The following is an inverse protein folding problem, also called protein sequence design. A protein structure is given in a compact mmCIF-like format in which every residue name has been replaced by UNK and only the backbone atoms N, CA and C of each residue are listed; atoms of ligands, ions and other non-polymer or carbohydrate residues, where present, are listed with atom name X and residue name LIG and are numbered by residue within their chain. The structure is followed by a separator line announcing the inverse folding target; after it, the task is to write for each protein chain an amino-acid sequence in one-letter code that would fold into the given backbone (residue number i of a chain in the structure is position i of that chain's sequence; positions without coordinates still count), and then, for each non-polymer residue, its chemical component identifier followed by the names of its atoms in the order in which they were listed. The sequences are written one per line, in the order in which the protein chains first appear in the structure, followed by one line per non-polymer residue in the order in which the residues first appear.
data_IF_198764363222
#
_entry.id   IF_198764363222
#
_cell.length_a   1.000
_cell.length_b   1.000
_cell.length_c   1.000
_cell.angle_alpha   90.00
_cell.angle_beta   90.00
_cell.angle_gamma   90.00
#
_symmetry.space_group_name_H-M   'P 1'
#
loop_
_entity.id
_entity.type
_entity.pdbx_description
1 polymer ?
#
# COMPACT_ATOMS: atom_id res chain seq x y z
N UNK A 1 9.60 24.43 -11.11
CA UNK A 1 9.71 24.42 -9.45
C UNK A 1 10.45 22.79 -8.83
N UNK A 2 10.90 23.42 -8.20
CA UNK A 2 11.83 21.81 -7.12
C UNK A 2 11.08 20.85 -6.91
N UNK A 3 10.82 19.59 -7.22
CA UNK A 3 10.97 18.96 -6.41
C UNK A 3 10.80 18.15 -5.46
N UNK A 4 10.17 18.45 -4.37
CA UNK A 4 10.20 18.11 -3.19
C UNK A 4 10.75 16.74 -3.02
N UNK A 5 11.60 16.30 -3.15
CA UNK A 5 11.94 14.92 -2.82
C UNK A 5 11.97 14.24 -1.10
N UNK A 6 10.89 14.02 -0.89
CA UNK A 6 10.59 13.60 1.00
C UNK A 6 11.18 11.84 0.98
N UNK A 7 12.74 12.06 1.35
CA UNK A 7 13.10 10.46 1.72
C UNK A 7 12.67 10.55 3.38
N UNK A 8 11.66 9.24 3.60
CA UNK A 8 11.79 9.32 4.63
C UNK A 8 12.37 8.76 5.48
N UNK A 9 12.12 9.18 6.80
CA UNK A 9 13.20 8.83 8.03
C UNK A 9 13.63 7.72 8.15
N UNK A 10 15.22 7.37 7.64
CA UNK A 10 15.54 6.07 8.70
C UNK A 10 15.98 6.73 10.13
N UNK A 11 15.38 5.77 11.03
CA UNK A 11 16.23 5.92 12.21
C UNK A 11 16.80 5.13 12.70
N UNK A 12 17.70 5.22 12.82
CA UNK A 12 19.06 4.50 13.47
C UNK A 12 18.89 4.06 14.64
N UNK A 13 17.87 3.09 15.03
CA UNK A 13 17.77 2.94 16.43
C UNK A 13 18.22 1.14 16.32
N UNK A 14 19.00 0.65 17.03
CA UNK A 14 20.24 -0.14 17.47
C UNK A 14 19.42 -1.66 18.46
N UNK A 15 18.04 -1.33 18.95
CA UNK A 15 17.37 -1.94 19.92
C UNK A 15 15.93 -2.25 19.83
N UNK A 16 15.08 -2.42 18.62
CA UNK A 16 13.82 -2.71 18.13
C UNK A 16 13.44 -4.32 18.17
N UNK A 17 12.63 -4.72 18.14
CA UNK A 17 12.55 -6.02 18.27
C UNK A 17 13.40 -7.05 17.15
N UNK A 18 13.95 -8.13 17.39
CA UNK A 18 15.40 -8.73 16.81
C UNK A 18 14.60 -8.97 15.47
N UNK A 19 13.83 -8.82 14.76
CA UNK A 19 13.21 -9.00 13.65
C UNK A 19 13.32 -7.74 12.57
N UNK A 20 13.60 -6.31 13.61
CA UNK A 20 13.42 -5.28 12.93
C UNK A 20 14.50 -4.42 13.42
N UNK A 21 15.91 -4.69 14.15
CA UNK A 21 17.31 -4.15 14.49
C UNK A 21 18.04 -5.65 14.71
N UNK A 22 18.67 -5.86 13.67
CA UNK A 22 19.95 -7.09 14.14
C UNK A 22 21.11 -6.65 14.53
N UNK A 23 21.41 -6.71 15.82
CA UNK A 23 22.70 -7.07 16.13
C UNK A 23 22.73 -7.31 17.86
N UNK A 24 24.05 -8.23 18.42
CA UNK A 24 24.51 -8.57 19.29
C UNK A 24 25.50 -7.65 20.28
N UNK A 25 25.40 -7.26 21.20
CA UNK A 25 25.61 -6.50 22.39
C UNK A 25 25.28 -5.52 22.77
N UNK A 26 24.88 -5.52 23.78
CA UNK A 26 24.59 -3.89 24.79
C UNK A 26 23.57 -2.95 24.65
N UNK A 27 22.48 -3.72 25.82
CA UNK A 27 21.47 -2.96 26.44
C UNK A 27 20.12 -2.29 25.53
N UNK A 28 19.24 -3.51 25.79
CA UNK A 28 17.72 -3.14 25.62
C UNK A 28 17.09 -2.60 26.96
N UNK A 29 17.83 -2.42 28.17
CA UNK A 29 17.62 -2.02 29.64
C UNK A 29 16.63 -0.61 29.63
N UNK A 30 17.13 0.03 28.86
CA UNK A 30 16.49 1.55 28.87
C UNK A 30 15.28 2.38 28.43
N UNK A 31 14.72 1.48 27.39
CA UNK A 31 13.61 2.00 26.99
C UNK A 31 12.41 1.79 27.27
N UNK A 32 11.30 2.73 27.17
CA UNK A 32 9.88 2.43 27.21
C UNK A 32 9.27 1.14 26.63
N UNK A 33 8.91 0.21 26.75
CA UNK A 33 8.12 -0.47 25.86
C UNK A 33 6.69 -0.40 26.02
N UNK A 34 5.86 -0.54 24.74
CA UNK A 34 4.16 -0.61 24.67
C UNK A 34 4.46 -2.09 23.54
N UNK A 35 2.82 -2.59 24.64
CA UNK A 35 2.66 -4.08 23.27
C UNK A 35 1.32 -3.29 22.76
N UNK A 36 1.58 -4.15 21.62
CA UNK A 36 0.51 -3.88 20.65
C UNK A 36 -0.34 -5.06 20.14
N UNK A 37 -1.19 -5.83 20.57
CA UNK A 37 -2.07 -6.71 19.54
C UNK A 37 -2.69 -6.46 18.71
N UNK A 38 -2.17 -7.29 17.47
CA UNK A 38 -2.80 -7.19 16.12
C UNK A 38 -3.62 -8.12 16.04
N UNK A 39 -5.01 -7.91 15.88
CA UNK A 39 -6.11 -9.30 16.03
C UNK A 39 -6.82 -9.29 14.17
N UNK A 40 -6.31 -10.50 14.04
CA UNK A 40 -7.59 -11.10 12.54
C UNK A 40 -8.67 -12.11 12.77
N UNK A 41 -9.74 -12.16 13.14
CA UNK A 41 -10.67 -12.77 13.01
C UNK A 41 -10.19 -13.42 14.83
N UNK A 42 -10.19 -14.99 15.07
CA UNK A 42 -9.25 -15.19 15.84
C UNK A 42 -7.75 -15.44 16.14
N UNK A 43 -7.05 -14.96 15.40
CA UNK A 43 -5.53 -14.69 15.60
C UNK A 43 -5.23 -13.43 16.57
N UNK A 44 -4.55 -13.51 17.47
CA UNK A 44 -4.19 -12.28 18.18
C UNK A 44 -2.58 -12.48 18.29
N UNK A 45 -1.91 -12.00 18.09
CA UNK A 45 -0.43 -11.93 17.76
C UNK A 45 -0.34 -10.46 18.58
N UNK A 46 0.94 -10.51 19.91
CA UNK A 46 1.47 -9.53 20.55
C UNK A 46 2.72 -8.85 19.76
N UNK A 47 2.99 -7.71 19.68
CA UNK A 47 4.05 -6.73 19.09
C UNK A 47 4.65 -5.77 20.74
N UNK A 48 5.92 -6.41 21.08
CA UNK A 48 6.71 -5.16 21.69
C UNK A 48 7.37 -4.04 20.81
N UNK A 49 6.64 -2.79 20.99
CA UNK A 49 7.42 -1.64 20.15
C UNK A 49 7.98 -0.67 21.26
N UNK A 50 8.70 0.11 20.67
CA UNK A 50 9.35 1.48 21.31
C UNK A 50 8.04 2.92 22.05
N UNK A 51 8.08 2.78 22.75
CA UNK A 51 7.19 4.20 23.11
C UNK A 51 7.50 5.51 22.42
N UNK A 52 8.67 5.57 22.15
CA UNK A 52 9.10 6.29 21.27
C UNK A 52 9.04 6.51 19.93
N UNK A 53 8.80 5.21 19.10
CA UNK A 53 8.33 4.87 18.04
C UNK A 53 7.01 5.90 17.50
N UNK A 54 6.31 5.64 18.94
CA UNK A 54 4.71 6.25 18.77
C UNK A 54 4.76 7.16 19.08
N UNK A 55 5.05 8.39 20.25
CA UNK A 55 5.21 9.15 20.19
C UNK A 55 6.04 10.40 19.53
N UNK A 56 7.04 9.94 19.50
CA UNK A 56 8.43 10.71 19.22
C UNK A 56 8.63 10.61 17.38
N UNK A 57 8.69 9.55 16.72
CA UNK A 57 8.96 9.31 15.56
C UNK A 57 7.96 9.49 14.62
N UNK A 58 6.93 8.28 14.64
CA UNK A 58 6.07 7.97 14.12
C UNK A 58 4.86 8.36 14.60
N UNK A 59 4.71 9.47 15.52
CA UNK A 59 3.68 10.10 16.38
C UNK A 59 2.07 10.19 15.72
N UNK A 60 2.40 10.67 14.22
CA UNK A 60 1.46 10.85 13.35
C UNK A 60 0.69 9.83 12.95
N UNK A 61 1.45 9.27 12.01
CA UNK A 61 1.23 7.20 11.85
C UNK A 61 0.52 6.83 12.97
N UNK A 62 0.76 6.64 14.14
CA UNK A 62 0.40 5.70 15.60
C UNK A 62 -0.95 6.42 16.06
N UNK A 63 -0.98 8.04 15.76
CA UNK A 63 -2.19 8.11 16.53
C UNK A 63 -3.57 8.13 16.00
N UNK A 64 -3.01 8.14 14.41
CA UNK A 64 -4.24 7.69 12.95
C UNK A 64 -4.41 6.19 13.19
N UNK A 65 -3.93 5.47 14.01
CA UNK A 65 -4.39 3.88 13.80
C UNK A 65 -4.44 3.49 15.09
N UNK A 66 -4.31 4.17 16.35
CA UNK A 66 -4.16 3.58 17.43
C UNK A 66 -5.18 4.64 17.95
N UNK A 67 -4.98 5.76 17.68
CA UNK A 67 -5.91 6.97 18.40
C UNK A 67 -4.81 7.61 19.76
N UNK A 68 -5.46 8.63 20.46
CA UNK A 68 -4.09 9.05 21.49
C UNK A 68 -3.30 8.21 22.15
N UNK A 69 -2.39 8.66 22.33
CA UNK A 69 -1.54 7.30 22.58
C UNK A 69 -1.17 7.41 24.09
N UNK A 70 -1.51 8.42 24.71
CA UNK A 70 -1.30 8.79 26.29
C UNK A 70 -0.65 8.26 27.10
N UNK A 71 -0.87 7.67 28.15
CA UNK A 71 0.42 6.80 28.93
C UNK A 71 0.13 5.08 29.05
N UNK A 72 -0.44 4.73 27.90
CA UNK A 72 -1.30 3.84 27.30
C UNK A 72 0.15 2.45 27.37
N UNK A 73 0.37 1.45 28.25
CA UNK A 73 1.33 0.64 27.60
C UNK A 73 0.42 -0.82 26.82
N UNK A 74 -0.41 -0.61 26.65
CA UNK A 74 -1.16 -1.66 26.03
C UNK A 74 -2.51 -1.15 24.97
N UNK A 75 -2.35 -2.20 23.48
CA UNK A 75 -3.40 -1.45 22.79
C UNK A 75 -3.57 -2.54 21.66
N UNK A 76 -4.70 -2.29 21.37
CA UNK A 76 -5.44 -3.65 20.55
C UNK A 76 -5.51 -3.06 19.31
N UNK A 77 -4.99 -3.58 17.94
CA UNK A 77 -5.55 -2.99 16.59
C UNK A 77 -5.92 -4.10 15.55
N UNK A 78 -7.08 -3.79 15.18
CA UNK A 78 -7.82 -4.93 14.15
C UNK A 78 -7.20 -5.05 12.82
N UNK A 79 -6.21 -6.11 12.68
CA UNK A 79 -5.54 -5.91 11.74
C UNK A 79 -4.99 -7.12 11.15
N UNK A 80 -4.30 -7.60 10.11
CA UNK A 80 -3.87 -8.51 9.71
C UNK A 80 -2.64 -8.79 10.31
N UNK A 81 -1.83 -9.52 11.20
CA UNK A 81 -0.16 -9.56 11.79
C UNK A 81 0.53 -9.43 10.68
N UNK A 82 0.39 -9.65 9.70
CA UNK A 82 1.32 -9.79 8.54
C UNK A 82 1.06 -8.16 8.01
N UNK A 83 0.30 -7.52 8.20
CA UNK A 83 0.03 -5.87 7.35
C UNK A 83 0.59 -5.33 8.53
N UNK A 84 0.70 -5.55 10.42
CA UNK A 84 0.98 -4.82 11.01
C UNK A 84 2.57 -4.77 11.06
N UNK A 85 3.16 -6.16 10.53
CA UNK A 85 4.64 -6.17 10.19
C UNK A 85 5.36 -5.16 9.41
N UNK A 86 4.62 -5.32 7.87
CA UNK A 86 4.50 -4.24 6.88
C UNK A 86 5.24 -3.20 7.77
N UNK A 87 4.11 -2.29 8.43
CA UNK A 87 3.42 -0.99 8.89
C UNK A 87 4.75 -1.00 9.82
N UNK A 88 5.48 -1.69 10.95
CA UNK A 88 6.31 -1.64 11.69
C UNK A 88 7.97 -1.42 10.74
N UNK A 89 8.04 -2.25 9.89
CA UNK A 89 9.33 -2.14 8.38
C UNK A 89 9.55 -0.64 8.43
N UNK A 90 8.32 0.02 7.82
CA UNK A 90 7.71 0.96 7.00
C UNK A 90 7.96 1.73 8.54
N UNK A 91 7.93 1.81 9.69
CA UNK A 91 7.81 3.01 10.78
C UNK A 91 9.19 2.94 11.27
N UNK A 92 10.27 1.86 11.68
CA UNK A 92 11.58 2.19 11.96
C UNK A 92 12.18 2.19 11.10
N UNK A 93 12.38 1.97 9.63
CA UNK A 93 13.39 2.08 8.60
C UNK A 93 12.61 2.68 7.56
N UNK A 94 11.56 3.05 7.31
CA UNK A 94 10.73 3.88 6.22
C UNK A 94 11.19 3.52 4.57
N UNK A 95 11.00 2.23 4.50
CA UNK A 95 11.22 0.98 4.09
C UNK A 95 10.87 -0.90 4.05
N UNK A 96 10.53 -0.97 3.20
CA UNK A 96 9.86 -2.86 3.20
C UNK A 96 11.22 -3.28 2.59
N UNK A 97 11.62 -4.31 3.81
CA UNK A 97 12.60 -5.73 2.84
C UNK A 97 12.00 -7.23 3.38
N UNK A 98 11.70 -6.89 4.34
CA UNK A 98 11.23 -8.78 4.24
C UNK A 98 10.54 -9.61 3.06
N UNK A 99 10.85 -10.46 2.90
CA UNK A 99 10.19 -11.30 1.57
C UNK A 99 8.92 -11.18 1.24
N UNK A 100 8.58 -11.72 2.80
CA UNK A 100 7.05 -11.61 3.08
C UNK A 100 5.96 -10.33 2.73
N UNK A 101 7.29 -9.17 3.13
CA UNK A 101 5.99 -8.05 2.58
C UNK A 101 6.76 -7.09 1.56
N UNK A 102 7.67 -8.03 0.64
CA UNK A 102 8.27 -7.09 -0.80
C UNK A 102 8.05 -7.83 -1.93
N UNK A 103 7.66 -9.70 -1.17
CA UNK A 103 7.19 -10.23 -2.63
C UNK A 103 6.30 -10.89 -2.24
N UNK A 104 4.82 -10.48 -1.55
CA UNK A 104 3.80 -11.07 -1.65
C UNK A 104 2.94 -10.16 -1.76
N UNK A 105 2.02 -10.16 -3.50
CA UNK A 105 1.13 -9.31 -3.54
C UNK A 105 0.12 -8.92 -3.34
N UNK A 106 -1.09 -10.07 -2.45
CA UNK A 106 -1.80 -10.18 -1.31
C UNK A 106 -1.44 -9.05 -0.01
N UNK A 107 -0.07 -8.89 0.58
CA UNK A 107 0.55 -7.89 1.53
C UNK A 107 0.78 -6.85 1.28
N UNK A 108 0.72 -6.49 0.06
CA UNK A 108 0.93 -5.18 -0.78
C UNK A 108 -0.76 -4.35 -0.85
N UNK A 109 -1.68 -5.71 -1.19
CA UNK A 109 -2.84 -4.89 -1.38
C UNK A 109 -3.58 -4.93 0.09
N UNK A 110 -3.05 -5.27 1.03
CA UNK A 110 -3.41 -5.32 2.19
C UNK A 110 -3.21 -3.67 3.07
N UNK A 111 -1.89 -4.04 3.05
CA UNK A 111 -1.19 -2.69 3.65
C UNK A 111 -1.77 -1.79 2.78
N UNK A 112 -2.34 -1.37 1.36
CA UNK A 112 -2.88 -0.30 0.72
C UNK A 112 -3.89 -0.35 1.23
N UNK A 113 -4.84 -1.51 1.29
CA UNK A 113 -6.21 -1.09 2.16
C UNK A 113 -6.79 -0.55 3.07
N UNK A 114 -5.48 -0.98 4.09
CA UNK A 114 -5.09 -0.45 5.68
C UNK A 114 -5.09 0.76 5.50
N UNK A 115 -4.07 1.32 5.10
CA UNK A 115 -3.41 2.62 4.81
C UNK A 115 -4.86 3.66 3.87
N UNK A 116 -5.50 3.00 3.05
CA UNK A 116 -6.90 3.85 2.36
C UNK A 116 -7.74 4.00 3.47
N UNK A 117 -8.08 3.18 4.34
CA UNK A 117 -9.31 2.57 5.51
C UNK A 117 -8.56 3.52 6.95
N UNK A 118 -7.53 3.64 6.91
CA UNK A 118 -6.73 4.49 8.10
C UNK A 118 -6.47 5.80 7.63
N UNK A 119 -6.88 6.18 6.24
CA UNK A 119 -6.01 7.78 5.64
C UNK A 119 -4.60 8.21 5.97
N UNK A 120 -3.69 7.76 5.33
CA UNK A 120 -2.78 7.44 5.29
C UNK A 120 -1.97 7.50 4.34
N UNK A 121 -2.06 8.88 3.51
CA UNK A 121 -1.69 8.76 1.89
C UNK A 121 -0.46 8.85 1.35
N UNK A 122 1.04 9.16 2.38
CA UNK A 122 1.91 8.28 2.15
C UNK A 122 2.69 7.27 1.76
N UNK A 123 1.66 6.31 2.42
CA UNK A 123 1.49 5.03 2.42
C UNK A 123 0.68 4.20 1.84
N UNK A 124 -0.55 4.88 1.36
CA UNK A 124 -1.05 4.48 0.01
C UNK A 124 0.00 4.76 -1.38
N UNK A 125 0.09 5.93 -1.68
CA UNK A 125 1.01 6.21 -2.59
C UNK A 125 2.87 5.14 -2.82
N UNK A 126 3.32 5.14 -1.84
CA UNK A 126 4.48 4.10 -1.43
C UNK A 126 3.85 2.61 -1.81
N UNK A 127 2.63 1.91 -1.57
CA UNK A 127 2.14 0.48 -1.89
C UNK A 127 1.51 0.41 -3.43
N UNK A 128 0.75 1.76 -3.92
CA UNK A 128 0.77 1.66 -5.07
C UNK A 128 2.31 1.37 -5.78
N UNK A 129 3.05 1.91 -5.87
CA UNK A 129 4.31 1.99 -6.56
C UNK A 129 4.48 0.50 -6.19
N UNK A 130 4.79 -0.08 -5.22
CA UNK A 130 5.09 -1.37 -5.29
C UNK A 130 4.13 -2.10 -5.97
N UNK A 131 2.82 -2.14 -5.39
CA UNK A 131 1.76 -2.65 -6.32
C UNK A 131 2.33 -2.94 -7.86
N UNK A 132 2.19 -1.65 -8.47
CA UNK A 132 2.21 -1.32 -10.25
C UNK A 132 4.00 -2.14 -10.33
N UNK A 133 4.45 -2.04 -9.70
CA UNK A 133 6.30 -2.48 -9.98
C UNK A 133 5.75 -3.88 -9.76
N UNK A 134 5.40 -4.64 -9.07
CA UNK A 134 5.14 -5.80 -9.02
C UNK A 134 4.77 -6.24 -9.96
N UNK A 135 3.39 -6.00 -10.66
CA UNK A 135 2.64 -6.72 -11.54
C UNK A 135 3.60 -6.32 -13.13
N UNK A 136 3.82 -4.82 -13.06
CA UNK A 136 5.16 -4.55 -14.44
C UNK A 136 6.04 -5.55 -14.40
N UNK A 137 7.22 -6.02 -13.36
CA UNK A 137 8.10 -6.65 -13.39
C UNK A 137 8.07 -8.38 -13.58
N UNK A 138 6.45 -8.83 -12.99
CA UNK A 138 6.56 -9.95 -13.16
C UNK A 138 5.59 -9.96 -14.75
N UNK A 139 5.30 -9.33 -15.29
CA UNK A 139 4.50 -9.48 -16.68
C UNK A 139 3.50 -9.79 -16.31
N UNK A 140 2.42 -9.40 -15.21
CA UNK A 140 1.35 -10.47 -15.06
C UNK A 140 0.72 -8.57 -14.37
N UNK A 141 -1.26 -9.10 -14.79
CA UNK A 141 -1.76 -8.17 -14.41
C UNK A 141 -2.38 -9.01 -12.63
N UNK A 142 -3.38 -8.23 -12.37
CA UNK A 142 -4.20 -8.30 -11.28
C UNK A 142 -5.54 -9.36 -11.53
N UNK A 143 -5.10 -10.56 -10.75
CA UNK A 143 -6.46 -11.18 -11.12
C UNK A 143 -7.80 -10.93 -11.12
N UNK A 144 -9.04 -11.30 -11.61
CA UNK A 144 -10.25 -11.01 -11.33
C UNK A 144 -10.83 -10.98 -9.88
N UNK A 145 -10.06 -11.96 -9.31
CA UNK A 145 -10.37 -12.38 -7.51
C UNK A 145 -9.55 -10.90 -7.29
N UNK A 146 -8.62 -10.33 -7.69
CA UNK A 146 -7.63 -9.44 -6.78
C UNK A 146 -8.45 -8.40 -7.50
N UNK A 147 -9.08 -8.14 -8.33
CA UNK A 147 -10.14 -6.75 -9.23
C UNK A 147 -11.34 -6.55 -8.04
N UNK A 148 -12.00 -8.21 -7.88
CA UNK A 148 -13.14 -7.96 -6.93
C UNK A 148 -12.63 -7.86 -5.38
N UNK A 149 -11.57 -8.22 -5.12
CA UNK A 149 -11.08 -7.97 -3.55
C UNK A 149 -10.89 -6.58 -3.25
N UNK A 150 -10.18 -5.84 -4.21
CA UNK A 150 -9.66 -4.54 -4.46
C UNK A 150 -11.06 -3.46 -4.46
N UNK A 151 -11.90 -3.33 -4.86
CA UNK A 151 -13.77 -2.96 -5.25
C UNK A 151 -14.24 -2.95 -3.80
N UNK A 152 -13.96 -4.25 -3.43
CA UNK A 152 -14.94 -5.18 -2.33
C UNK A 152 -14.49 -3.87 -0.60
N UNK A 153 -13.08 -3.81 -0.85
CA UNK A 153 -12.23 -3.29 0.43
C UNK A 153 -11.70 -1.67 0.16
N UNK A 154 -11.38 -1.20 -0.97
CA UNK A 154 -11.27 -0.35 -1.01
C UNK A 154 -12.63 1.15 -1.51
N UNK A 155 -12.77 2.09 -0.42
CA UNK A 155 -13.87 2.88 -0.98
C UNK A 155 -13.32 4.12 -0.88
N UNK A 156 -14.20 5.12 -1.65
CA UNK A 156 -13.98 6.27 -1.40
C UNK A 156 -14.77 6.62 -0.06
N UNK A 157 -14.43 6.80 1.44
CA UNK A 157 -15.08 6.83 2.70
C UNK A 157 -15.53 8.44 2.91
N UNK A 158 -14.62 9.27 2.10
CA UNK A 158 -14.91 10.80 2.52
C UNK A 158 -15.43 11.63 1.20
N UNK A 159 -16.33 12.77 1.54
CA UNK A 159 -16.71 13.77 1.19
C UNK A 159 -15.57 14.69 0.25
N UNK A 160 -14.68 14.49 0.57
CA UNK A 160 -13.26 14.91 -0.12
C UNK A 160 -12.15 14.18 -1.13
N UNK A 161 -12.58 12.51 -0.89
CA UNK A 161 -11.89 11.93 -1.88
C UNK A 161 -12.87 11.33 -3.13
N UNK A 162 -13.06 12.30 -3.95
CA UNK A 162 -13.64 11.67 -5.32
C UNK A 162 -13.74 10.25 -5.69
N UNK A 163 -11.88 9.81 -5.65
CA UNK A 163 -12.17 8.61 -6.13
C UNK A 163 -10.16 7.64 -5.82
N UNK A 164 -10.99 6.60 -5.47
CA UNK A 164 -9.85 5.53 -4.47
C UNK A 164 -8.64 5.29 -6.20
N UNK A 165 -7.14 5.57 -5.80
CA UNK A 165 -6.53 5.36 -7.23
C UNK A 165 -6.47 3.93 -6.92
N UNK A 166 -6.24 2.79 -6.24
CA UNK A 166 -6.13 1.45 -6.30
C UNK A 166 -7.58 0.89 -7.45
N UNK A 167 -8.99 1.68 -7.10
CA UNK A 167 -9.95 1.15 -7.89
C UNK A 167 -9.44 1.95 -9.58
N UNK A 168 -8.88 2.69 -9.23
CA UNK A 168 -8.45 3.41 -10.81
C UNK A 168 -7.62 2.68 -11.45
N UNK A 169 -6.08 2.26 -10.87
CA UNK A 169 -5.27 0.95 -11.33
C UNK A 169 -5.88 -0.19 -11.73
N UNK A 170 -7.22 -1.05 -10.66
CA UNK A 170 -7.55 -1.63 -10.85
C UNK A 170 -8.67 -1.65 -12.15
N UNK A 171 -9.54 -0.68 -12.78
CA UNK A 171 -10.19 -0.59 -13.58
C UNK A 171 -9.38 -0.51 -14.97
N UNK A 172 -8.71 0.60 -15.18
CA UNK A 172 -7.65 0.34 -16.04
C UNK A 172 -7.02 -1.36 -16.62
N UNK A 173 -6.43 -1.84 -15.23
CA UNK A 173 -6.22 -3.28 -15.52
C UNK A 173 -7.84 -4.17 -16.07
N UNK A 174 -8.11 -3.75 -15.39
CA UNK A 174 -9.40 -5.24 -16.00
C UNK A 174 -9.88 -4.81 -17.53
N UNK A 175 -9.67 -3.38 -17.75
CA UNK A 175 -10.15 -2.51 -19.19
C UNK A 175 -8.67 -3.29 -20.31
N UNK A 176 -7.76 -3.62 -19.97
CA UNK A 176 -6.35 -3.91 -20.69
C UNK A 176 -6.73 -5.35 -20.99
N UNK A 177 -7.26 -5.98 -19.54
CA UNK A 177 -6.80 -7.69 -20.49
C UNK A 177 -8.06 -8.10 -20.47
N UNK A 178 -9.65 -7.61 -20.43
CA UNK A 178 -11.06 -7.47 -21.47
C UNK A 178 -10.93 -7.53 -22.71
N UNK A 179 -10.02 -6.32 -23.20
CA UNK A 179 -9.76 -6.15 -24.56
C UNK A 179 -8.33 -7.46 -25.26
N UNK A 180 -7.15 -7.74 -24.37
CA UNK A 180 -6.63 -8.60 -24.72
C UNK A 180 -7.27 -10.10 -24.99
N UNK A 181 -8.43 -10.36 -24.25
CA UNK A 181 -9.32 -11.55 -24.25
C UNK A 181 -10.27 -11.35 -25.84
N UNK A 182 -10.65 -10.08 -26.10
CA UNK A 182 -11.57 -9.92 -26.87
C UNK A 182 -10.69 -9.85 -28.09
N UNK A 183 -9.51 -9.40 -28.21
CA UNK A 183 -9.02 -9.36 -29.46
C UNK A 183 -7.67 -10.02 -29.33
N UNK A 184 -7.87 -11.23 -28.94
CA UNK A 184 -6.99 -12.81 -29.14
C UNK A 184 -5.34 -12.47 -28.70
N UNK A 185 -5.06 -11.72 -28.11
CA UNK A 185 -3.59 -11.97 -27.07
C UNK A 185 -3.93 -13.04 -26.12
N UNK A 186 -2.50 -13.58 -25.57
CA UNK A 186 -2.96 -15.02 -24.85
C UNK A 186 -2.86 -14.06 -23.57
N UNK A 187 -4.66 -14.19 -23.21
CA UNK A 187 -5.42 -13.75 -21.84
C UNK A 187 -5.36 -14.97 -21.03
N UNK A 188 -5.15 -14.49 -19.39
CA UNK A 188 -4.97 -16.00 -18.97
C UNK A 188 -6.12 -16.02 -18.06
N UNK A 189 -7.21 -15.33 -18.08
CA UNK A 189 -8.74 -15.48 -17.77
C UNK A 189 -9.77 -15.71 -18.47
N UNK A 190 -10.49 -15.93 -18.13
CA UNK A 190 -11.40 -16.91 -19.01
C UNK A 190 -12.81 -15.73 -19.59
N UNK A 191 -13.53 -15.49 -20.50
CA UNK A 191 -14.09 -14.64 -20.85
C UNK A 191 -15.58 -14.69 -19.91
N UNK A 192 -16.10 -15.92 -19.03
CA UNK A 192 -17.20 -15.42 -18.11
C UNK A 192 -16.23 -15.34 -16.84
N UNK A 193 -15.40 -15.08 -16.61
CA UNK A 193 -14.72 -14.92 -15.14
C UNK A 193 -14.74 -13.16 -14.91
N UNK A 194 -14.47 -12.68 -16.23
CA UNK A 194 -13.89 -11.02 -16.84
C UNK A 194 -15.78 -10.41 -16.67
N UNK A 195 -16.63 -11.22 -17.24
CA UNK A 195 -18.21 -10.64 -16.95
C UNK A 195 -18.88 -10.79 -15.48
N UNK A 196 -18.65 -12.05 -14.61
CA UNK A 196 -18.53 -12.47 -13.76
C UNK A 196 -18.19 -10.80 -12.77
N UNK A 197 -16.88 -10.62 -12.73
CA UNK A 197 -16.08 -9.61 -12.65
C UNK A 197 -17.05 -8.17 -12.53
N UNK A 198 -17.07 -7.86 -13.63
CA UNK A 198 -17.63 -6.66 -13.52
C UNK A 198 -19.63 -6.46 -13.23
N UNK A 199 -20.09 -7.94 -13.21
CA UNK A 199 -21.23 -7.43 -12.45
C UNK A 199 -21.34 -7.68 -10.74
N UNK A 200 -20.32 -8.50 -10.17
CA UNK A 200 -19.92 -8.55 -9.04
C UNK A 200 -19.03 -7.33 -7.80
N UNK A 201 -18.58 -6.60 -8.92
CA UNK A 201 -17.54 -5.67 -8.35
C UNK A 201 -18.08 -4.19 -8.69
N UNK A 202 -19.35 -3.86 -7.68
CA UNK A 202 -19.78 -2.31 -7.14
C UNK A 202 -18.75 -1.35 -7.49
N UNK A 203 -19.21 -0.65 -8.94
CA UNK A 203 -18.62 0.36 -9.69
C UNK A 203 -17.27 0.21 -10.39
N UNK A 204 -16.93 -1.01 -10.32
CA UNK A 204 -15.89 -1.54 -11.65
C UNK A 204 -16.57 -0.88 -12.85
N UNK A 205 -18.07 -1.06 -13.19
CA UNK A 205 -18.17 -0.62 -14.63
C UNK A 205 -18.43 0.93 -14.59
N UNK A 206 -18.75 1.64 -13.78
CA UNK A 206 -18.40 3.08 -13.60
C UNK A 206 -17.39 3.82 -14.01
N UNK A 207 -16.35 2.94 -13.03
CA UNK A 207 -14.67 3.91 -12.58
C UNK A 207 -13.82 3.30 -14.31
N UNK A 208 -14.27 1.31 -15.17
CA UNK A 208 -14.65 1.20 -16.27
C UNK A 208 -14.43 2.28 -17.53
N UNK A 209 -15.55 2.42 -17.57
CA UNK A 209 -16.25 3.48 -18.23
C UNK A 209 -15.51 5.17 -18.23
N UNK A 210 -15.24 5.51 -17.44
CA UNK A 210 -14.61 6.36 -16.77
C UNK A 210 -13.19 6.42 -17.53
N UNK A 211 -12.26 5.08 -17.16
CA UNK A 211 -11.11 4.95 -17.77
C UNK A 211 -11.30 4.97 -19.29
N UNK A 212 -12.20 4.85 -19.97
CA UNK A 212 -12.10 4.81 -21.30
C UNK A 212 -12.15 6.34 -21.71
N UNK A 213 -13.31 7.06 -21.16
CA UNK A 213 -13.99 7.92 -21.03
C UNK A 213 -13.28 9.42 -20.63
N UNK A 214 -12.29 9.17 -19.76
CA UNK A 214 -11.26 10.36 -18.86
C UNK A 214 -10.32 10.95 -20.19
N UNK A 215 -10.63 12.67 -19.88
CA UNK A 215 -9.26 13.33 -20.17
C UNK A 215 -9.60 14.27 -19.21
N UNK A 216 -8.80 14.45 -18.16
CA UNK A 216 -8.40 15.44 -17.36
C UNK A 216 -6.81 14.69 -16.97
N UNK A 217 -6.19 15.70 -17.87
CA UNK A 217 -4.65 16.01 -17.31
C UNK A 217 -3.80 15.31 -18.22
N UNK A 218 -4.00 14.09 -18.75
CA UNK A 218 -2.49 13.59 -19.55
C UNK A 218 -3.41 12.33 -19.72
N UNK A 219 -3.59 12.16 -21.03
CA UNK A 219 -4.33 10.72 -21.67
C UNK A 219 -3.93 9.60 -21.44
N UNK A 220 -4.43 8.60 -20.51
CA UNK A 220 -3.95 7.16 -20.18
C UNK A 220 -4.85 6.75 -21.64
N UNK A 221 -4.06 6.24 -22.41
CA UNK A 221 -5.11 5.39 -23.77
C UNK A 221 -5.04 3.82 -23.61
N UNK A 222 -6.08 3.63 -23.99
CA UNK A 222 -6.93 2.27 -23.39
C UNK A 222 -5.99 1.38 -24.23
N UNK A 223 -5.04 1.49 -24.79
CA UNK A 223 -3.62 0.70 -25.81
C UNK A 223 -2.69 0.60 -24.73
N UNK A 224 -2.62 1.67 -23.70
CA UNK A 224 -1.40 2.06 -23.00
C UNK A 224 -1.90 0.74 -21.69
N UNK A 225 -0.29 0.18 -21.35
CA UNK A 225 -0.35 -0.95 -20.17
C UNK A 225 -0.35 0.22 -19.29
N UNK A 226 -1.31 -0.11 -18.46
CA UNK A 226 -1.42 0.34 -17.18
C UNK A 226 -0.52 0.27 -16.05
N UNK A 227 0.54 -0.45 -16.09
CA UNK A 227 1.35 -1.15 -15.24
C UNK A 227 2.59 -0.38 -15.57
N UNK A 228 2.52 0.37 -16.80
CA UNK A 228 4.22 0.45 -17.71
C UNK A 228 4.54 1.98 -16.96
N UNK A 229 5.59 1.96 -16.13
CA UNK A 229 6.11 3.41 -15.55
C UNK A 229 6.22 4.24 -16.89
N UNK A 230 6.85 4.42 -17.32
CA UNK A 230 7.37 4.80 -19.21
C UNK A 230 6.39 5.45 -19.75
N UNK A 231 4.83 4.83 -19.47
CA UNK A 231 3.69 5.28 -19.88
C UNK A 231 2.89 5.96 -18.94
N UNK A 232 2.60 5.49 -18.19
CA UNK A 232 1.55 6.05 -17.10
C UNK A 232 2.53 6.55 -16.11
N UNK A 233 2.02 7.78 -15.51
CA UNK A 233 2.82 8.89 -14.48
C UNK A 233 2.73 8.62 -13.21
N UNK A 234 3.73 8.38 -12.06
CA UNK A 234 3.35 8.15 -10.90
C UNK A 234 1.89 8.61 -9.92
N UNK A 235 2.10 10.11 -10.59
CA UNK A 235 0.77 10.90 -10.05
C UNK A 235 -0.82 10.27 -10.37
N UNK A 236 -0.72 9.95 -11.66
CA UNK A 236 -2.20 8.92 -12.09
C UNK A 236 -2.64 7.90 -10.78
N UNK A 237 -1.62 7.29 -9.85
CA UNK A 237 -1.58 6.49 -9.03
C UNK A 237 -1.49 6.90 -7.46
N UNK A 238 -1.34 8.55 -7.58
CA UNK A 238 -1.19 8.63 -5.93
C UNK A 238 -2.17 10.01 -5.77
N UNK A 239 -2.18 9.54 -4.02
CA UNK A 239 -3.45 10.12 -3.31
C UNK A 239 -2.79 11.79 -3.29
N UNK A 240 -2.99 12.60 -3.75
CA UNK A 240 -2.99 14.15 -3.57
C UNK A 240 -4.05 15.09 -3.89
N UNK A 241 -4.09 16.17 -3.34
CA UNK A 241 -5.28 17.36 -4.15
C UNK A 241 -5.03 17.91 -5.70
N UNK A 242 -5.87 17.73 -6.47
CA UNK A 242 -5.92 18.74 -7.64
C UNK A 242 -5.22 19.67 -7.80
N UNK A 243 -3.74 19.78 -8.16
CA UNK A 243 -2.90 21.08 -8.48
C UNK A 243 -1.34 20.76 -7.33
N UNK A 244 -1.14 19.57 -6.20
CA UNK A 244 -0.64 19.52 -5.83
C UNK A 244 0.88 18.86 -6.42
N UNK A 245 2.19 18.97 -6.19
CA UNK A 245 2.69 18.55 -6.71
C UNK A 245 2.75 17.31 -6.21
N UNK A 246 2.95 16.60 -6.80
CA UNK A 246 3.11 14.53 -6.65
C UNK A 246 3.68 14.33 -5.75
N UNK A 247 3.74 14.13 -4.40
CA UNK A 247 5.26 13.86 -3.88
C UNK A 247 5.98 12.33 -4.46
N UNK A 248 6.93 13.00 -4.11
CA UNK A 248 7.77 11.51 -4.28
C UNK A 248 8.36 11.50 -2.90
N UNK A 249 7.58 10.20 -2.27
CA UNK A 249 8.01 9.22 -1.22
C UNK A 249 8.78 8.31 -2.40
N UNK A 250 10.02 8.59 -1.51
CA UNK A 250 11.31 7.51 -1.33
C UNK A 250 11.38 6.97 -0.64
N UNK A 251 10.72 5.43 -0.59
CA UNK A 251 11.87 4.37 0.53
C UNK A 251 13.26 4.32 0.33
N UNK A 252 13.75 4.29 1.72
CA UNK A 252 15.47 4.57 2.38
C UNK A 252 16.04 3.51 1.62
N UNK A 253 17.22 3.70 1.12
CA UNK A 253 18.53 2.59 0.53
C UNK A 253 18.80 1.11 1.50
N UNK A 254 18.12 0.51 0.74
CA UNK A 254 18.37 -1.02 1.14
C UNK A 254 19.90 -1.04 1.89
N UNK A 255 20.18 -2.00 3.22
CA UNK A 255 21.13 -1.85 3.59
C UNK A 255 21.55 -3.24 4.00
N UNK A 256 22.42 -3.95 3.66
CA UNK A 256 22.80 -5.58 3.54
C UNK A 256 23.21 -5.74 5.04
N UNK A 257 24.22 -4.84 5.83
CA UNK A 257 24.27 -5.17 7.10
C UNK A 257 22.85 -5.06 8.24
N UNK A 258 21.89 -4.41 7.75
CA UNK A 258 20.67 -4.72 8.62
C UNK A 258 19.44 -5.11 8.37
N UNK A 259 19.06 -5.82 6.96
CA UNK A 259 18.60 -6.22 6.25
C UNK A 259 18.41 -7.61 5.34
N UNK A 260 18.88 -8.36 6.79
CA UNK A 260 19.24 -9.76 6.13
C UNK A 260 17.85 -10.60 6.49
#
# INVERSE_FOLDING_TARGET
MPSISQTLATYNWQEADPRFAPLPGNNRANHVMVKIAAVHYSEEVEFIVHRELLTRYQSRLFTSILGPIGNSKYFKLEVDPRVFIGLLQFAYRGRFWLLETIKNIEVLWDLYIFAEKKEIPFLQDVMMNRIVSFYFKSNTFPTMQTIMYGYKHTKPVSSTQTHSTARRFLARCYLSQSLGCFFGSKCRESDASIEVTLLWADGLQSDTMKAIWEPAGTPWKVEADPRNPMRVKLCDYHQHAWNEICPKYKETYFNSETDV
#
